data_IF_819732646781
#
_entry.id   IF_819732646781
#
_cell.length_a   1.000
_cell.length_b   1.000
_cell.length_c   1.000
_cell.angle_alpha   90.00
_cell.angle_beta   90.00
_cell.angle_gamma   90.00
#
_symmetry.space_group_name_H-M   'P 1'
#
loop_
_entity.id
_entity.type
_entity.pdbx_description
1 polymer ?
#
# COMPACT_ATOMS: atom_id res chain seq x y z
N UNK A 1 87.73 68.23 42.90
CA UNK A 1 86.07 67.58 43.00
C UNK A 1 86.18 66.57 41.52
N UNK A 2 86.30 65.38 41.64
CA UNK A 2 87.26 64.21 40.72
C UNK A 2 85.95 63.96 39.94
N UNK A 3 86.57 64.13 38.57
CA UNK A 3 85.71 63.36 37.37
C UNK A 3 85.18 62.05 37.67
N UNK A 4 85.95 61.59 38.23
CA UNK A 4 85.80 60.41 38.43
C UNK A 4 84.72 59.54 39.52
N UNK A 5 84.28 60.44 39.97
CA UNK A 5 83.15 60.14 41.39
C UNK A 5 81.74 60.12 40.37
N UNK A 6 81.23 61.28 39.30
CA UNK A 6 80.80 61.33 38.48
C UNK A 6 80.50 60.33 37.21
N UNK A 7 81.39 59.61 36.88
CA UNK A 7 81.65 58.49 36.24
C UNK A 7 81.44 57.19 36.33
N UNK A 8 81.43 57.07 38.25
CA UNK A 8 80.89 55.94 38.70
C UNK A 8 79.39 56.17 38.80
N UNK A 9 79.24 57.22 39.36
CA UNK A 9 77.45 57.46 39.48
C UNK A 9 76.41 56.96 38.14
N UNK A 10 77.68 57.96 36.84
CA UNK A 10 76.49 57.78 35.98
C UNK A 10 76.52 55.60 35.62
N UNK A 11 77.83 55.03 35.69
CA UNK A 11 77.94 54.03 35.18
C UNK A 11 76.74 53.11 35.88
N UNK A 12 76.52 53.32 37.50
CA UNK A 12 75.76 53.02 38.40
C UNK A 12 74.45 53.02 38.24
N UNK A 13 73.92 54.66 37.86
CA UNK A 13 72.52 54.79 36.87
C UNK A 13 72.21 53.99 35.59
N UNK A 14 72.74 54.12 34.75
CA UNK A 14 73.07 53.45 33.39
C UNK A 14 72.82 51.80 33.45
N UNK A 15 73.65 50.99 34.71
CA UNK A 15 73.49 49.94 34.84
C UNK A 15 71.81 49.42 35.68
N UNK A 16 71.97 50.12 36.59
CA UNK A 16 70.42 50.23 37.31
C UNK A 16 69.40 50.45 36.30
N UNK A 17 69.26 51.51 35.23
CA UNK A 17 68.41 51.30 34.29
C UNK A 17 68.35 50.18 33.05
N UNK A 18 69.79 49.49 32.81
CA UNK A 18 69.66 48.76 31.98
C UNK A 18 69.27 47.27 32.93
N UNK A 19 69.28 47.01 33.99
CA UNK A 19 68.81 46.12 34.62
C UNK A 19 67.06 46.37 34.85
N UNK A 20 66.80 48.05 34.90
CA UNK A 20 65.06 47.74 35.15
C UNK A 20 64.55 47.26 33.67
N UNK A 21 64.96 47.84 32.70
CA UNK A 21 64.71 47.53 30.98
C UNK A 21 64.57 45.85 30.89
N UNK A 22 65.84 45.23 31.37
CA UNK A 22 65.77 43.85 31.14
C UNK A 22 64.46 43.38 31.73
N UNK A 23 64.18 43.88 32.85
CA UNK A 23 63.21 43.39 34.27
C UNK A 23 61.97 44.08 33.21
N UNK A 24 61.88 44.49 32.88
CA UNK A 24 60.10 45.63 32.03
C UNK A 24 60.24 44.49 30.78
N UNK A 25 61.06 44.40 30.13
CA UNK A 25 61.12 43.36 29.02
C UNK A 25 61.11 41.80 29.57
N UNK A 26 61.54 41.13 30.40
CA UNK A 26 60.67 40.01 31.15
C UNK A 26 59.95 40.01 31.44
N UNK A 27 58.94 40.98 31.89
CA UNK A 27 57.90 41.02 32.69
C UNK A 27 56.75 40.88 31.39
N UNK A 28 57.28 42.50 30.64
CA UNK A 28 56.39 41.71 28.76
C UNK A 28 56.05 40.60 28.06
N UNK A 29 57.58 40.03 28.11
CA UNK A 29 57.78 38.84 27.37
C UNK A 29 56.35 37.50 28.29
N UNK A 30 56.91 37.53 29.29
CA UNK A 30 55.96 36.59 30.46
C UNK A 30 54.57 37.02 29.83
N UNK A 31 53.83 38.62 30.00
CA UNK A 31 52.42 38.76 29.71
C UNK A 31 51.98 38.28 28.35
N UNK A 32 53.08 38.79 27.04
CA UNK A 32 52.82 37.96 25.81
C UNK A 32 52.32 36.88 25.96
N UNK A 33 52.92 36.35 26.52
CA UNK A 33 53.32 34.65 26.60
C UNK A 33 52.17 33.91 27.39
N UNK A 34 51.06 34.96 28.27
CA UNK A 34 50.50 34.10 28.98
C UNK A 34 49.14 34.60 27.94
N UNK A 35 49.14 36.20 27.44
CA UNK A 35 48.81 35.91 26.43
C UNK A 35 48.16 34.93 24.90
N UNK A 36 49.37 34.91 24.56
CA UNK A 36 49.59 33.87 23.61
C UNK A 36 48.97 32.41 23.94
N UNK A 37 48.95 32.02 24.87
CA UNK A 37 48.35 30.76 25.51
C UNK A 37 47.01 30.70 26.02
N UNK A 38 46.60 31.96 26.07
CA UNK A 38 44.99 31.91 26.50
C UNK A 38 44.10 32.29 24.63
N UNK A 39 44.94 32.98 23.79
CA UNK A 39 45.14 32.95 22.38
C UNK A 39 44.31 31.59 22.14
N UNK A 40 45.99 30.83 22.21
CA UNK A 40 45.51 29.42 21.45
C UNK A 40 45.15 28.56 22.18
N UNK A 41 44.76 28.93 24.21
CA UNK A 41 43.32 28.01 24.10
C UNK A 41 41.90 28.35 23.81
N UNK A 42 41.48 29.75 23.31
CA UNK A 42 40.23 30.17 23.07
C UNK A 42 40.52 29.68 21.51
N UNK A 43 41.51 29.92 20.54
CA UNK A 43 41.66 29.31 19.04
C UNK A 43 40.67 27.57 19.07
N UNK A 44 41.39 26.89 19.94
CA UNK A 44 41.19 25.27 19.92
C UNK A 44 40.02 25.55 20.66
N UNK A 45 39.38 25.70 21.35
CA UNK A 45 38.12 25.46 22.05
C UNK A 45 37.16 26.01 20.75
N UNK A 46 37.19 27.48 20.15
CA UNK A 46 36.62 27.78 19.58
C UNK A 46 36.39 26.46 17.95
N UNK A 47 37.65 25.72 17.72
CA UNK A 47 37.65 25.24 16.82
C UNK A 47 37.36 23.90 17.03
N UNK A 48 36.96 23.39 18.41
CA UNK A 48 36.53 22.07 18.91
C UNK A 48 34.77 22.25 18.72
N UNK A 49 34.50 23.66 19.24
CA UNK A 49 32.80 23.54 19.06
C UNK A 49 32.56 23.79 17.59
N UNK A 50 33.28 24.14 16.80
CA UNK A 50 32.82 23.94 15.48
C UNK A 50 32.82 22.53 14.80
N UNK A 51 33.85 22.01 15.06
CA UNK A 51 33.66 20.37 14.39
C UNK A 51 32.53 19.80 15.68
N UNK A 52 32.00 20.28 16.23
CA UNK A 52 30.73 19.64 17.02
C UNK A 52 29.46 20.04 16.46
N UNK A 53 29.49 21.62 16.65
CA UNK A 53 28.38 21.50 15.57
C UNK A 53 28.52 21.24 14.18
N UNK A 54 29.66 20.64 13.13
CA UNK A 54 29.43 20.65 12.16
C UNK A 54 29.07 19.13 12.36
N UNK A 55 29.63 18.42 13.23
CA UNK A 55 29.64 16.94 13.18
C UNK A 55 27.60 16.62 13.85
N UNK A 56 27.31 17.39 14.79
CA UNK A 56 25.86 17.15 14.83
C UNK A 56 24.96 17.59 13.78
N UNK A 57 25.28 18.54 13.09
CA UNK A 57 24.76 18.61 11.56
C UNK A 57 24.31 17.50 10.76
N UNK A 58 25.86 17.27 10.39
CA UNK A 58 26.15 15.75 9.77
C UNK A 58 25.02 14.87 10.06
N UNK A 59 25.36 14.38 11.32
CA UNK A 59 24.55 13.27 12.13
C UNK A 59 23.07 13.57 12.03
N UNK A 60 22.86 14.73 12.33
CA UNK A 60 20.73 14.78 11.89
C UNK A 60 20.39 14.83 10.71
N UNK A 61 20.97 15.26 9.52
CA UNK A 61 20.84 14.72 8.39
C UNK A 61 20.85 13.32 7.93
N UNK A 62 22.03 12.81 8.53
CA UNK A 62 21.88 11.04 8.23
C UNK A 62 20.85 10.56 8.70
N UNK A 63 20.37 10.96 9.96
CA UNK A 63 19.66 10.48 10.86
C UNK A 63 18.14 10.83 9.72
N UNK A 64 17.44 12.22 9.54
CA UNK A 64 16.89 12.62 8.69
C UNK A 64 16.31 11.72 7.42
N UNK A 65 17.56 11.91 6.66
CA UNK A 65 17.58 10.97 5.40
C UNK A 65 17.31 9.42 5.44
N UNK A 66 17.98 8.89 6.50
CA UNK A 66 17.55 7.62 7.12
C UNK A 66 16.00 7.57 6.89
N UNK A 67 15.50 8.49 8.04
CA UNK A 67 14.27 7.68 8.45
C UNK A 67 13.46 7.94 7.56
N UNK A 68 13.42 8.96 6.47
CA UNK A 68 13.02 9.29 4.74
C UNK A 68 13.27 8.07 4.13
N UNK A 69 14.62 7.65 3.88
CA UNK A 69 14.34 6.33 2.55
C UNK A 69 13.65 4.71 3.71
N UNK A 70 13.68 4.81 5.15
CA UNK A 70 12.78 3.89 5.75
C UNK A 70 11.79 4.27 5.60
N UNK A 71 10.95 5.22 5.47
CA UNK A 71 9.42 5.49 5.24
C UNK A 71 9.06 5.64 4.18
N UNK A 72 9.48 6.06 3.09
CA UNK A 72 9.54 5.83 1.69
C UNK A 72 9.43 4.01 1.30
N UNK A 73 10.29 3.55 1.71
CA UNK A 73 10.36 1.93 1.60
C UNK A 73 9.33 0.98 1.95
N UNK A 74 8.67 1.51 2.96
CA UNK A 74 7.78 1.23 3.98
C UNK A 74 6.29 1.35 3.71
N UNK A 75 6.43 2.64 3.19
CA UNK A 75 5.13 3.16 1.84
C UNK A 75 4.77 2.49 0.75
N UNK A 76 5.89 2.15 -0.15
CA UNK A 76 5.74 1.37 -1.33
C UNK A 76 5.68 0.25 -1.09
N UNK A 77 6.40 -0.85 0.23
CA UNK A 77 5.99 -1.86 0.16
C UNK A 77 4.79 -2.09 0.85
N UNK A 78 4.13 -1.32 1.58
CA UNK A 78 3.08 -2.05 1.87
C UNK A 78 1.47 -1.37 0.71
N UNK A 79 1.94 -0.33 -0.30
CA UNK A 79 1.11 -0.16 -1.32
C UNK A 79 1.40 -1.70 -2.53
N UNK A 80 2.66 -1.62 -2.55
CA UNK A 80 2.59 -3.46 -3.43
C UNK A 80 2.09 -4.43 -2.79
N UNK A 81 2.21 -4.50 -1.37
CA UNK A 81 1.23 -5.51 -0.83
C UNK A 81 -0.22 -5.50 -0.94
N UNK A 82 -0.70 -4.19 -0.48
CA UNK A 82 -1.97 -3.98 -0.82
C UNK A 82 -2.40 -4.28 -2.47
N UNK A 83 -1.71 -3.98 -3.22
CA UNK A 83 -2.33 -4.58 -5.04
C UNK A 83 -2.37 -6.13 -4.86
N UNK A 84 -1.03 -6.41 -4.20
CA UNK A 84 -1.25 -7.95 -4.62
C UNK A 84 -2.18 -8.43 -3.87
N UNK A 85 -2.66 -8.23 -3.12
CA UNK A 85 -3.56 -8.86 -1.96
C UNK A 85 -4.68 -8.47 -2.97
N UNK A 86 -4.98 -7.22 -3.30
CA UNK A 86 -6.08 -7.07 -4.16
C UNK A 86 -6.37 -7.84 -5.87
N UNK A 87 -5.22 -7.66 -6.20
CA UNK A 87 -5.47 -9.18 -7.06
C UNK A 87 -5.44 -10.50 -6.95
N UNK A 88 -5.03 -10.65 -5.69
CA UNK A 88 -5.74 -12.07 -5.39
C UNK A 88 -6.79 -12.36 -4.98
N UNK A 89 -7.21 -10.96 -4.64
CA UNK A 89 -8.98 -11.25 -4.20
C UNK A 89 -9.85 -11.61 -5.79
N UNK A 90 -9.04 -10.82 -6.51
CA UNK A 90 -9.88 -10.30 -8.13
C UNK A 90 -9.56 -11.77 -8.70
N UNK A 91 -8.18 -12.24 -8.42
CA UNK A 91 -8.14 -13.91 -9.44
C UNK A 91 -8.81 -15.06 -8.69
N UNK A 92 -9.06 -15.03 -6.92
CA UNK A 92 -9.76 -16.24 -5.93
C UNK A 92 -11.25 -15.66 -7.03
N UNK A 93 -11.81 -15.01 -6.78
CA UNK A 93 -13.32 -14.29 -7.51
C UNK A 93 -13.61 -14.87 -9.22
N UNK A 94 -12.45 -14.50 -9.61
CA UNK A 94 -12.59 -15.30 -10.84
C UNK A 94 -12.29 -16.86 -11.16
N UNK A 95 -11.70 -17.33 -10.16
CA UNK A 95 -11.73 -19.05 -10.24
C UNK A 95 -12.63 -19.60 -9.59
N UNK A 96 -13.22 -19.10 -8.98
CA UNK A 96 -14.50 -19.45 -7.77
C UNK A 96 -15.81 -19.11 -8.75
N UNK A 97 -16.14 -18.18 -9.94
CA UNK A 97 -16.83 -18.11 -10.81
C UNK A 97 -17.12 -19.12 -11.75
N UNK A 98 -15.69 -19.32 -12.30
CA UNK A 98 -15.52 -20.61 -13.28
C UNK A 98 -15.86 -21.66 -12.47
N UNK A 99 -15.42 -22.35 -11.69
CA UNK A 99 -15.78 -23.49 -10.37
C UNK A 99 -16.97 -23.53 -10.05
N UNK A 100 -18.04 -22.60 -10.14
CA UNK A 100 -19.51 -22.02 -10.25
C UNK A 100 -19.96 -22.98 -11.19
N UNK A 101 -19.39 -22.08 -12.43
CA UNK A 101 -20.20 -22.35 -13.44
C UNK A 101 -20.23 -24.21 -13.99
N UNK A 102 -19.07 -24.61 -13.78
CA UNK A 102 -18.88 -25.81 -13.90
C UNK A 102 -19.18 -26.78 -12.79
N UNK A 103 -19.70 -26.61 -11.49
CA UNK A 103 -20.80 -26.71 -10.85
C UNK A 103 -22.15 -26.64 -10.96
N UNK A 104 -22.52 -25.72 -11.20
CA UNK A 104 -23.77 -25.46 -12.11
C UNK A 104 -23.96 -26.51 -13.48
N UNK A 105 -23.20 -26.33 -14.41
CA UNK A 105 -23.58 -27.67 -15.58
C UNK A 105 -23.77 -29.12 -15.19
N UNK A 106 -22.84 -29.32 -14.25
CA UNK A 106 -22.54 -30.82 -13.81
C UNK A 106 -24.07 -31.31 -13.25
N UNK A 107 -24.33 -30.22 -12.56
CA UNK A 107 -25.54 -30.50 -11.35
C UNK A 107 -26.75 -30.58 -12.40
N UNK A 108 -26.69 -29.67 -13.21
CA UNK A 108 -28.15 -29.89 -14.48
C UNK A 108 -28.06 -31.15 -15.26
N UNK A 109 -25.93 -31.65 -15.52
CA UNK A 109 -26.42 -32.90 -16.55
C UNK A 109 -26.49 -34.25 -15.62
N UNK A 110 -26.61 -33.87 -14.21
CA UNK A 110 -26.61 -35.15 -13.16
C UNK A 110 -28.46 -34.94 -12.95
N UNK A 111 -28.96 -33.84 -12.90
CA UNK A 111 -30.81 -34.14 -12.85
C UNK A 111 -31.39 -33.01 -13.91
N UNK A 112 -31.43 -33.81 -15.36
CA UNK A 112 -31.94 -32.67 -15.65
C UNK A 112 -33.71 -32.39 -15.84
N UNK A 113 -34.09 -33.39 -15.10
CA UNK A 113 -35.66 -32.92 -15.02
C UNK A 113 -35.73 -31.87 -13.64
N UNK A 114 -34.93 -32.40 -12.52
CA UNK A 114 -34.81 -30.97 -11.35
C UNK A 114 -34.74 -30.38 -11.94
N UNK A 115 -34.08 -29.65 -13.46
CA UNK A 115 -33.60 -28.13 -13.73
C UNK A 115 -34.53 -27.66 -15.32
N UNK A 116 -35.05 -28.53 -15.49
CA UNK A 116 -36.35 -28.38 -16.15
C UNK A 116 -37.31 -27.79 -15.39
N UNK A 117 -37.96 -28.40 -14.20
CA UNK A 117 -38.66 -28.38 -13.02
C UNK A 117 -38.64 -26.93 -12.63
N UNK A 118 -37.42 -26.65 -12.27
CA UNK A 118 -36.75 -25.30 -12.30
C UNK A 118 -37.23 -23.78 -13.40
N UNK A 119 -36.85 -24.44 -14.36
CA UNK A 119 -36.86 -23.65 -15.28
C UNK A 119 -38.73 -23.58 -15.69
N UNK A 120 -39.61 -24.24 -15.43
CA UNK A 120 -40.73 -23.90 -16.07
C UNK A 120 -41.23 -23.19 -14.77
N UNK A 121 -40.71 -23.59 -13.59
CA UNK A 121 -41.63 -22.66 -11.87
C UNK A 121 -41.15 -21.11 -12.08
N UNK A 122 -39.79 -20.99 -12.74
CA UNK A 122 -39.19 -19.77 -13.34
C UNK A 122 -40.18 -18.75 -14.22
N UNK A 123 -40.80 -19.54 -15.40
CA UNK A 123 -41.55 -19.00 -16.09
C UNK A 123 -42.93 -18.65 -15.67
N UNK A 124 -43.70 -19.64 -14.80
CA UNK A 124 -44.42 -19.55 -14.38
C UNK A 124 -44.89 -18.63 -13.19
N UNK A 125 -43.76 -17.89 -12.63
CA UNK A 125 -43.45 -16.85 -11.77
C UNK A 125 -43.51 -15.41 -12.78
N UNK A 126 -42.82 -15.40 -13.88
CA UNK A 126 -42.64 -14.14 -14.76
C UNK A 126 -44.15 -14.34 -15.32
N UNK A 127 -44.73 -15.32 -15.98
CA UNK A 127 -45.74 -15.23 -16.39
C UNK A 127 -47.20 -14.08 -14.88
N UNK A 128 -46.89 -15.19 -13.91
CA UNK A 128 -47.34 -14.75 -13.13
C UNK A 128 -47.35 -13.28 -12.80
N UNK A 129 -46.72 -12.25 -13.22
CA UNK A 129 -46.23 -11.05 -13.03
C UNK A 129 -46.98 -10.18 -14.51
N UNK A 130 -47.37 -10.95 -15.35
CA UNK A 130 -47.87 -10.38 -16.46
C UNK A 130 -46.88 -10.01 -17.56
N UNK A 131 -45.10 -10.39 -17.57
CA UNK A 131 -44.22 -10.14 -18.55
C UNK A 131 -44.42 -10.75 -19.69
N UNK A 132 -45.10 -11.53 -19.95
CA UNK A 132 -45.35 -13.00 -20.70
C UNK A 132 -45.99 -12.19 -22.17
N UNK A 133 -45.94 -10.92 -22.66
CA UNK A 133 -46.64 -10.90 -24.03
C UNK A 133 -47.31 -12.12 -24.84
N UNK A 134 -48.30 -11.90 -25.58
CA UNK A 134 -48.06 -12.86 -27.16
C UNK A 134 -47.53 -12.68 -27.87
N UNK A 135 -47.10 -13.57 -28.32
CA UNK A 135 -46.06 -13.81 -29.61
C UNK A 135 -44.84 -13.73 -29.02
N UNK A 136 -44.03 -14.17 -27.54
CA UNK A 136 -42.83 -13.75 -27.00
C UNK A 136 -42.09 -15.20 -27.50
N UNK A 137 -40.89 -14.30 -27.81
CA UNK A 137 -39.43 -15.51 -28.02
C UNK A 137 -38.75 -15.94 -27.01
N UNK A 138 -39.03 -16.75 -26.52
CA UNK A 138 -37.96 -17.61 -25.73
C UNK A 138 -36.52 -18.39 -26.50
N UNK A 139 -35.89 -17.94 -26.09
CA UNK A 139 -34.39 -18.28 -26.74
C UNK A 139 -33.47 -19.59 -25.08
N UNK A 140 -33.38 -20.34 -26.13
CA UNK A 140 -32.61 -21.31 -24.89
C UNK A 140 -31.29 -21.79 -25.74
N UNK A 141 -30.28 -22.72 -25.05
CA UNK A 141 -29.56 -23.20 -25.55
C UNK A 141 -29.72 -24.50 -26.19
N UNK A 142 -28.87 -25.09 -26.88
CA UNK A 142 -29.22 -26.14 -27.45
C UNK A 142 -29.65 -27.34 -27.42
N UNK A 143 -29.03 -27.92 -25.88
CA UNK A 143 -30.26 -28.79 -25.23
C UNK A 143 -30.89 -28.57 -24.56
N UNK A 144 -31.20 -27.35 -24.34
CA UNK A 144 -32.97 -27.13 -23.84
C UNK A 144 -33.49 -26.97 -25.00
N UNK A 145 -33.21 -26.22 -25.61
CA UNK A 145 -34.12 -25.71 -27.31
C UNK A 145 -34.20 -27.14 -27.61
N UNK A 146 -33.80 -28.60 -27.93
CA UNK A 146 -34.06 -29.64 -28.45
C UNK A 146 -34.82 -30.15 -27.65
N UNK A 147 -34.53 -30.02 -26.21
CA UNK A 147 -36.11 -30.63 -25.14
C UNK A 147 -37.00 -30.37 -25.66
N UNK A 148 -37.49 -28.72 -25.42
CA UNK A 148 -38.60 -28.25 -25.49
C UNK A 148 -39.12 -27.91 -26.74
N UNK A 149 -38.61 -28.52 -28.23
CA UNK A 149 -38.83 -28.56 -29.25
C UNK A 149 -39.70 -29.87 -29.23
N UNK A 150 -39.15 -30.86 -28.81
CA UNK A 150 -39.83 -32.50 -28.24
C UNK A 150 -41.08 -32.46 -27.19
N UNK A 151 -40.96 -31.24 -26.36
CA UNK A 151 -41.79 -31.04 -25.34
C UNK A 151 -43.03 -30.17 -25.34
N UNK A 152 -43.01 -29.64 -26.49
CA UNK A 152 -43.26 -27.86 -26.65
C UNK A 152 -44.93 -27.68 -25.56
N UNK A 153 -45.78 -29.21 -25.43
CA UNK A 153 -46.97 -29.14 -24.71
C UNK A 153 -46.79 -28.92 -23.69
N UNK A 154 -45.27 -28.90 -22.71
CA UNK A 154 -45.13 -28.22 -21.07
C UNK A 154 -45.04 -27.13 -21.43
N UNK A 155 -44.38 -25.89 -22.23
CA UNK A 155 -44.15 -24.76 -22.39
C UNK A 155 -45.86 -24.18 -22.53
N UNK A 156 -46.52 -25.04 -23.43
CA UNK A 156 -47.90 -24.44 -23.67
C UNK A 156 -48.60 -24.53 -22.75
N UNK A 157 -48.96 -25.68 -21.57
CA UNK A 157 -49.82 -25.52 -20.45
C UNK A 157 -49.11 -24.79 -19.42
N UNK A 158 -48.57 -23.75 -19.05
CA UNK A 158 -47.47 -22.65 -18.59
C UNK A 158 -48.19 -21.40 -19.15
N UNK A 159 -47.72 -21.37 -20.36
CA UNK A 159 -47.63 -19.70 -21.01
C UNK A 159 -48.85 -19.55 -21.45
N UNK A 160 -49.97 -20.42 -22.28
CA UNK A 160 -51.19 -20.38 -22.43
C UNK A 160 -51.32 -19.05 -23.53
N UNK A 161 -50.25 -19.03 -24.34
CA UNK A 161 -50.47 -17.75 -24.99
C UNK A 161 -49.62 -18.18 -26.44
N UNK A 162 -49.75 -17.73 -27.02
CA UNK A 162 -48.92 -17.72 -28.42
C UNK A 162 -47.46 -17.40 -28.02
N UNK A 163 -46.58 -18.13 -28.34
CA UNK A 163 -45.27 -18.05 -28.11
C UNK A 163 -44.02 -18.93 -29.21
N UNK A 164 -42.58 -18.64 -29.77
CA UNK A 164 -41.83 -19.14 -30.20
C UNK A 164 -41.02 -19.60 -29.27
N UNK A 165 -39.74 -20.55 -29.69
CA UNK A 165 -38.84 -21.19 -29.24
C UNK A 165 -37.96 -20.75 -30.08
N UNK A 166 -36.78 -20.57 -30.10
CA UNK A 166 -35.19 -20.63 -30.52
C UNK A 166 -34.24 -21.13 -29.88
N UNK A 167 -33.19 -21.62 -30.91
CA UNK A 167 -31.97 -21.87 -30.24
C UNK A 167 -31.08 -20.17 -29.91
N UNK A 168 -30.35 -20.17 -29.30
CA UNK A 168 -29.16 -19.48 -29.33
C UNK A 168 -27.89 -20.06 -28.66
N UNK A 169 -27.01 -19.29 -29.29
CA UNK A 169 -25.41 -19.81 -29.08
C UNK A 169 -24.85 -18.86 -27.98
N UNK A 170 -25.35 -17.95 -27.49
CA UNK A 170 -25.01 -17.04 -26.36
C UNK A 170 -25.39 -17.41 -25.22
N UNK A 171 -26.40 -18.98 -25.05
CA UNK A 171 -26.63 -19.10 -23.80
C UNK A 171 -25.61 -20.65 -23.66
N UNK A 172 -24.81 -20.23 -22.72
CA UNK A 172 -23.74 -21.53 -22.74
C UNK A 172 -24.51 -22.64 -21.70
N UNK A 173 -23.93 -22.12 -20.00
CA UNK A 173 -24.66 -23.43 -18.82
C UNK A 173 -26.17 -23.49 -19.10
N UNK A 174 -27.11 -22.65 -19.60
CA UNK A 174 -28.68 -22.42 -18.97
C UNK A 174 -29.59 -21.45 -18.51
N UNK A 175 -30.87 -21.77 -18.79
CA UNK A 175 -31.61 -20.71 -18.26
C UNK A 175 -32.12 -20.28 -19.76
N UNK A 176 -33.15 -19.06 -20.20
CA UNK A 176 -33.31 -18.39 -21.18
C UNK A 176 -33.34 -16.77 -21.51
N UNK A 177 -33.82 -16.45 -22.43
CA UNK A 177 -33.81 -15.02 -22.85
C UNK A 177 -35.10 -14.76 -22.99
N UNK A 178 -35.77 -14.41 -22.69
CA UNK A 178 -37.69 -13.58 -23.50
C UNK A 178 -37.00 -12.31 -23.89
N UNK A 179 -37.93 -12.69 -25.37
CA UNK A 179 -37.78 -11.29 -26.12
C UNK A 179 -39.58 -11.48 -26.09
N UNK A 180 -39.61 -10.24 -26.51
CA UNK A 180 -40.94 -9.47 -26.60
C UNK A 180 -41.14 -9.05 -28.11
N UNK A 181 -42.55 -9.03 -28.36
CA UNK A 181 -42.76 -9.33 -30.23
C UNK A 181 -42.28 -8.06 -30.80
N UNK A 182 -41.58 -6.73 -30.24
CA UNK A 182 -41.38 -5.43 -30.69
C UNK A 182 -39.62 -5.72 -31.28
N UNK A 183 -39.31 -7.06 -30.50
CA UNK A 183 -37.91 -7.02 -30.21
C UNK A 183 -37.14 -5.37 -29.20
N UNK A 184 -37.69 -5.12 -28.57
CA UNK A 184 -37.39 -3.52 -27.94
C UNK A 184 -37.20 -4.08 -26.51
N UNK A 185 -37.73 -5.25 -26.31
CA UNK A 185 -36.91 -5.47 -24.94
C UNK A 185 -37.10 -7.00 -24.69
N UNK A 186 -35.97 -7.54 -23.92
CA UNK A 186 -35.57 -8.82 -23.78
C UNK A 186 -35.24 -8.44 -22.20
N UNK A 187 -35.21 -9.74 -21.88
CA UNK A 187 -34.93 -9.64 -20.10
C UNK A 187 -34.16 -11.27 -20.25
N UNK A 188 -33.30 -11.26 -19.62
CA UNK A 188 -32.33 -12.41 -19.75
C UNK A 188 -32.13 -12.85 -18.34
N UNK A 189 -32.94 -14.21 -17.98
CA UNK A 189 -32.92 -15.38 -17.41
C UNK A 189 -31.77 -16.33 -17.45
N UNK A 190 -30.42 -15.90 -18.08
CA UNK A 190 -29.54 -17.26 -17.93
C UNK A 190 -28.65 -17.02 -16.70
N UNK A 191 -28.39 -18.78 -16.55
CA UNK A 191 -27.40 -18.55 -15.00
C UNK A 191 -26.41 -17.61 -15.08
N UNK A 192 -25.95 -17.37 -16.14
CA UNK A 192 -24.12 -16.41 -16.56
C UNK A 192 -25.20 -14.95 -15.78
N UNK A 193 -26.64 -14.57 -16.61
CA UNK A 193 -26.41 -13.15 -15.86
C UNK A 193 -27.66 -13.63 -14.30
N UNK A 194 -27.83 -14.34 -13.99
CA UNK A 194 -27.68 -14.41 -12.70
C UNK A 194 -26.33 -14.62 -11.84
N UNK A 195 -25.62 -15.24 -12.28
CA UNK A 195 -24.26 -15.20 -11.28
C UNK A 195 -23.68 -13.84 -11.70
N UNK A 196 -23.72 -13.04 -12.82
CA UNK A 196 -23.01 -12.08 -13.16
C UNK A 196 -24.43 -10.85 -11.79
N UNK A 197 -25.43 -11.13 -12.35
CA UNK A 197 -26.58 -10.11 -11.07
C UNK A 197 -25.87 -10.36 -9.76
N UNK A 198 -25.07 -11.36 -9.11
CA UNK A 198 -25.33 -11.41 -7.36
C UNK A 198 -23.61 -11.12 -7.61
N UNK A 199 -22.93 -10.88 -9.02
CA UNK A 199 -21.37 -10.85 -8.71
C UNK A 199 -21.11 -9.58 -7.36
N UNK A 200 -21.05 -8.61 -6.84
CA UNK A 200 -21.25 -7.90 -5.68
C UNK A 200 -21.44 -8.55 -4.34
N UNK A 201 -22.55 -9.08 -4.37
CA UNK A 201 -22.72 -10.08 -2.98
C UNK A 201 -21.82 -11.58 -2.94
N UNK A 202 -21.31 -11.93 -3.91
CA UNK A 202 -19.90 -12.76 -4.18
C UNK A 202 -18.87 -11.88 -3.62
N UNK A 203 -18.43 -10.72 -4.24
CA UNK A 203 -17.17 -10.01 -3.78
C UNK A 203 -17.28 -9.78 -2.07
N UNK A 204 -18.88 -9.23 -1.61
CA UNK A 204 -18.60 -8.94 -0.18
C UNK A 204 -18.70 -10.32 0.16
N UNK A 205 -18.86 -11.30 0.47
CA UNK A 205 -18.84 -12.94 1.17
C UNK A 205 -16.98 -12.87 0.76
N UNK A 206 -16.64 -12.55 -0.51
CA UNK A 206 -15.24 -13.07 -0.36
C UNK A 206 -14.11 -12.10 0.68
N UNK A 207 -14.74 -10.85 0.63
CA UNK A 207 -14.29 -9.36 1.39
C UNK A 207 -14.40 -9.43 2.76
N UNK A 208 -15.38 -10.39 3.25
CA UNK A 208 -15.73 -10.93 4.33
C UNK A 208 -14.71 -12.04 5.21
N UNK A 209 -14.70 -12.70 3.95
CA UNK A 209 -13.13 -14.13 4.17
C UNK A 209 -12.03 -13.60 4.44
N UNK A 210 -11.65 -12.67 3.81
CA UNK A 210 -10.45 -12.01 3.42
C UNK A 210 -10.64 -10.47 4.36
N UNK A 211 -10.70 -10.65 5.47
CA UNK A 211 -10.93 -9.41 6.58
C UNK A 211 -9.96 -8.84 6.37
N UNK A 212 -9.83 -7.37 6.21
CA UNK A 212 -8.86 -6.52 6.78
C UNK A 212 -7.51 -6.93 8.10
N UNK A 213 -8.24 -7.98 8.76
CA UNK A 213 -7.22 -8.90 10.09
C UNK A 213 -6.14 -9.19 9.19
N UNK A 214 -6.07 -9.67 7.99
CA UNK A 214 -4.87 -10.10 7.17
C UNK A 214 -3.86 -8.84 7.35
N UNK A 215 -3.94 -8.11 6.30
CA UNK A 215 -4.00 -6.78 6.12
C UNK A 215 -3.32 -6.20 7.29
N UNK A 216 -4.32 -5.55 8.09
CA UNK A 216 -3.59 -5.51 8.99
C UNK A 216 -2.69 -5.72 10.02
N UNK A 217 -2.51 -7.16 10.16
CA UNK A 217 -1.42 -8.07 10.58
C UNK A 217 -0.48 -7.85 10.16
N UNK A 218 -0.50 -7.93 8.82
CA UNK A 218 0.96 -7.48 7.69
C UNK A 218 1.38 -6.67 7.69
N UNK A 219 0.38 -5.17 7.87
CA UNK A 219 0.42 -3.90 8.30
C UNK A 219 1.42 -3.41 9.84
N UNK A 220 1.37 -4.51 10.89
CA UNK A 220 1.61 -4.21 12.32
C UNK A 220 3.49 -4.99 12.32
N UNK A 221 2.97 -6.04 11.61
CA UNK A 221 4.45 -6.73 11.31
C UNK A 221 5.18 -6.12 10.92
N UNK A 222 4.94 -5.29 9.54
CA UNK A 222 6.19 -4.21 8.84
C UNK A 222 6.51 -2.84 9.63
N UNK A 223 5.33 -2.32 10.81
CA UNK A 223 5.52 -1.01 11.41
C UNK A 223 6.68 -1.49 12.48
N UNK A 224 6.15 -2.95 13.28
CA UNK A 224 7.24 -3.67 13.97
C UNK A 224 8.45 -3.48 13.78
N UNK A 225 8.79 -4.37 12.25
CA UNK A 225 10.06 -4.16 11.60
C UNK A 225 10.99 -2.79 11.57
N UNK A 226 10.66 -2.01 11.45
CA UNK A 226 10.86 -0.46 11.16
C UNK A 226 10.93 0.25 12.52
N UNK A 227 10.38 0.02 13.13
CA UNK A 227 10.19 0.65 14.73
C UNK A 227 12.31 -0.14 15.51
N UNK A 228 11.85 -1.72 15.19
CA UNK A 228 13.11 -2.56 15.70
C UNK A 228 14.71 -1.56 14.83
N UNK A 229 14.08 -1.46 13.84
CA UNK A 229 15.68 -0.91 12.57
C UNK A 229 15.82 0.06 12.94
N UNK A 230 15.27 1.34 13.15
CA UNK A 230 15.13 2.73 14.15
C UNK A 230 15.97 2.59 15.54
N UNK A 231 15.98 1.73 16.22
CA UNK A 231 16.04 1.29 17.57
C UNK A 231 17.57 1.03 17.30
N UNK A 232 18.34 -0.01 16.72
CA UNK A 232 19.57 -0.26 15.78
C UNK A 232 20.20 0.62 15.53
N UNK A 233 19.72 1.85 14.91
CA UNK A 233 20.65 2.58 14.39
C UNK A 233 20.87 3.97 15.64
N UNK A 234 20.14 4.13 16.45
CA UNK A 234 19.66 5.14 17.75
C UNK A 234 21.52 3.82 18.53
N UNK A 235 20.93 3.07 18.59
CA UNK A 235 22.07 2.34 19.64
C UNK A 235 23.82 1.72 18.75
N UNK A 236 23.65 2.16 17.35
CA UNK A 236 25.15 2.05 16.59
C UNK A 236 25.67 3.85 16.85
N UNK A 237 25.05 4.71 16.95
CA UNK A 237 25.19 5.99 16.71
C UNK A 237 25.48 6.36 18.25
N UNK A 238 25.02 5.87 19.05
CA UNK A 238 25.52 6.04 20.39
C UNK A 238 27.01 5.15 20.45
N UNK A 239 27.33 4.23 19.87
CA UNK A 239 28.36 3.20 19.94
C UNK A 239 29.45 4.12 19.01
N UNK A 240 29.42 4.91 18.29
CA UNK A 240 29.97 5.69 17.57
C UNK A 240 30.71 6.97 18.29
N UNK A 241 29.45 7.82 19.47
CA UNK A 241 30.13 8.94 19.98
C UNK A 241 30.88 8.32 21.40
N UNK A 242 31.00 7.12 21.33
CA UNK A 242 31.98 6.47 22.26
C UNK A 242 33.00 5.81 21.82
N UNK A 243 33.51 6.51 20.44
CA UNK A 243 34.92 5.70 19.90
C UNK A 243 35.70 7.16 19.89
#
# INVERSE_FOLDING_TARGET
MNISDKNINLKSRFGKLGIHLIEQAKDKIKDLNQEMLFRKAEIKKRYRNRLDTKSNEIRQQFIDDYNNILNMNLSSTLLESKDRILELKNNLIRVFIIDLHKEIDNHIRSNYQGYVDYLIDLIREIKGQNYIPNNSIFYFNERDYEFFEKNDHTLTEVIQKEFKVKQSSKIDIGGFILEQVDGEISFDYTIDNIIEGNYSLIEMEFSDIIKDGEIKKIQSEFEDIINENKKKIETYLIDYDRI
#
